data_IF_689675654592
#
_entry.id   IF_689675654592
#
_cell.length_a   1.000
_cell.length_b   1.000
_cell.length_c   1.000
_cell.angle_alpha   90.00
_cell.angle_beta   90.00
_cell.angle_gamma   90.00
#
_symmetry.space_group_name_H-M   'P 1'
#
loop_
_entity.id
_entity.type
_entity.pdbx_description
1 polymer ?
#
# COMPACT_ATOMS: atom_id res chain seq x y z
N UNK A 1 -21.44 19.57 -1.24
CA UNK A 1 -21.19 18.78 0.21
C UNK A 1 -21.06 17.36 -0.21
N UNK A 2 -20.30 16.43 0.31
CA UNK A 2 -19.93 15.46 0.16
C UNK A 2 -21.28 14.55 0.27
N UNK A 3 -21.47 13.69 -0.14
CA UNK A 3 -22.95 12.63 0.37
C UNK A 3 -22.33 11.44 1.70
N UNK A 4 -23.67 11.94 2.34
CA UNK A 4 -23.09 10.87 3.25
C UNK A 4 -22.37 9.42 3.68
N UNK A 5 -23.18 8.87 2.33
CA UNK A 5 -22.58 7.83 2.04
C UNK A 5 -21.17 7.70 1.61
N UNK A 6 -21.17 8.57 0.70
CA UNK A 6 -19.54 8.31 0.14
C UNK A 6 -18.78 8.86 1.29
N UNK A 7 -19.31 9.94 2.46
CA UNK A 7 -18.08 10.03 3.68
C UNK A 7 -17.73 8.85 4.26
N UNK A 8 -19.12 8.06 4.48
CA UNK A 8 -18.74 6.95 5.16
C UNK A 8 -17.41 6.02 4.74
N UNK A 9 -17.76 5.64 3.27
CA UNK A 9 -16.86 5.15 2.15
C UNK A 9 -15.44 5.37 2.42
N UNK A 10 -15.28 6.89 2.58
CA UNK A 10 -13.97 7.31 2.39
C UNK A 10 -13.43 7.17 3.68
N UNK A 11 -14.29 7.52 4.89
CA UNK A 11 -13.77 6.83 6.21
C UNK A 11 -13.08 5.37 6.48
N UNK A 12 -13.81 4.70 5.88
CA UNK A 12 -13.45 3.63 5.93
C UNK A 12 -11.98 3.47 4.72
N UNK A 13 -12.09 4.10 4.14
CA UNK A 13 -10.65 3.90 3.14
C UNK A 13 -9.53 4.92 4.04
N UNK A 14 -9.74 5.56 4.19
CA UNK A 14 -8.74 6.17 5.39
C UNK A 14 -8.35 4.98 6.58
N UNK A 15 -8.59 4.33 7.14
CA UNK A 15 -8.75 3.46 8.40
C UNK A 15 -7.97 2.13 7.10
N UNK A 16 -8.20 2.24 6.18
CA UNK A 16 -7.66 0.75 5.37
C UNK A 16 -5.97 1.34 5.18
N UNK A 17 -6.18 2.38 4.18
CA UNK A 17 -4.53 3.37 3.82
C UNK A 17 -3.68 3.56 5.71
N UNK A 18 -4.32 3.49 6.33
CA UNK A 18 -3.21 3.69 7.99
C UNK A 18 -3.43 2.36 8.35
N UNK A 19 -3.79 1.31 7.87
CA UNK A 19 -3.72 -0.14 8.63
C UNK A 19 -2.47 -0.83 7.33
N UNK A 20 -2.70 -0.47 6.08
CA UNK A 20 -1.62 -0.91 5.14
C UNK A 20 -0.39 -0.19 5.44
N UNK A 21 0.37 0.99 6.05
CA UNK A 21 1.01 1.18 6.49
C UNK A 21 1.51 0.84 7.91
N UNK A 22 0.94 0.52 8.77
CA UNK A 22 1.22 -0.21 9.64
C UNK A 22 1.55 -1.65 9.48
N UNK A 23 1.12 -2.78 8.44
CA UNK A 23 1.37 -4.03 7.74
C UNK A 23 2.46 -3.58 7.48
N UNK A 24 3.13 -3.02 6.53
CA UNK A 24 4.24 -2.70 5.65
C UNK A 24 5.47 -2.25 6.98
N UNK A 25 5.15 -2.11 7.57
CA UNK A 25 6.32 -1.23 9.30
C UNK A 25 6.41 -2.30 9.81
N UNK A 26 5.53 -3.66 9.82
CA UNK A 26 5.60 -4.85 11.04
C UNK A 26 6.29 -5.85 9.95
N UNK A 27 6.11 -5.90 8.35
CA UNK A 27 6.69 -6.51 7.61
C UNK A 27 8.17 -6.40 7.59
N UNK A 28 8.43 -4.78 7.12
CA UNK A 28 10.08 -4.31 7.38
C UNK A 28 10.58 -4.63 8.30
N UNK A 29 10.02 -4.40 9.77
CA UNK A 29 10.39 -5.19 11.01
C UNK A 29 11.23 -6.10 11.00
N UNK A 30 10.17 -7.41 9.97
CA UNK A 30 10.27 -8.67 10.14
C UNK A 30 11.65 -8.75 9.36
N UNK A 31 11.73 -8.64 8.55
CA UNK A 31 12.83 -8.52 7.00
C UNK A 31 14.39 -8.01 8.02
N UNK A 32 13.94 -6.84 8.46
CA UNK A 32 15.33 -6.69 8.86
C UNK A 32 16.25 -7.12 9.98
N UNK A 33 15.39 -7.83 11.25
CA UNK A 33 15.62 -8.84 11.78
C UNK A 33 16.03 -10.36 10.85
N UNK A 34 15.58 -10.66 10.40
CA UNK A 34 15.77 -11.57 9.48
C UNK A 34 16.69 -11.76 8.45
N UNK A 35 17.63 -10.76 8.05
CA UNK A 35 18.75 -10.56 7.57
C UNK A 35 18.16 -10.02 5.72
N UNK A 36 17.25 -9.42 6.00
CA UNK A 36 17.27 -8.84 4.27
C UNK A 36 16.93 -6.82 4.77
N UNK A 37 17.95 -6.34 4.87
CA UNK A 37 18.07 -4.41 5.12
C UNK A 37 17.13 -4.07 3.92
N UNK A 38 17.52 -4.60 2.34
CA UNK A 38 16.95 -3.81 1.27
C UNK A 38 15.62 -4.09 1.07
N UNK A 39 14.86 -5.38 1.62
CA UNK A 39 13.58 -5.51 1.45
C UNK A 39 12.87 -4.61 2.42
N UNK A 40 13.40 -4.75 3.89
CA UNK A 40 13.03 -3.84 4.86
C UNK A 40 13.10 -2.63 4.18
N UNK A 41 14.13 -1.87 3.75
CA UNK A 41 13.83 -0.41 3.30
C UNK A 41 12.90 -0.31 2.31
N UNK A 42 12.69 -1.17 1.38
CA UNK A 42 11.81 -0.95 0.75
C UNK A 42 9.99 -1.09 1.39
N UNK A 43 10.05 -1.98 2.19
CA UNK A 43 8.70 -2.23 2.95
C UNK A 43 8.90 -0.60 3.92
N UNK A 44 9.49 -0.09 4.42
CA UNK A 44 9.19 0.92 4.88
C UNK A 44 9.01 1.99 3.77
N UNK A 45 9.35 2.26 3.58
CA UNK A 45 8.99 3.33 2.06
C UNK A 45 8.13 2.82 1.62
N UNK A 46 7.67 1.87 0.99
CA UNK A 46 5.49 1.76 1.35
C UNK A 46 4.87 2.01 2.72
N UNK A 47 5.51 2.08 3.55
CA UNK A 47 4.70 2.33 4.67
C UNK A 47 4.33 3.96 4.86
N UNK A 48 5.10 4.50 4.40
CA UNK A 48 5.39 5.88 3.78
C UNK A 48 4.67 6.41 2.92
N UNK A 49 4.26 5.48 1.88
CA UNK A 49 3.37 5.86 0.78
C UNK A 49 2.33 5.69 1.47
N UNK A 50 1.85 4.12 1.67
CA UNK A 50 0.64 4.34 2.41
C UNK A 50 0.08 5.54 3.71
N UNK A 51 0.76 6.12 4.18
CA UNK A 51 0.54 6.94 5.02
C UNK A 51 0.07 8.73 4.34
N UNK A 52 1.14 8.72 2.71
CA UNK A 52 0.63 9.58 1.98
C UNK A 52 -0.86 9.28 1.41
N UNK A 53 -0.96 8.19 0.83
CA UNK A 53 -2.44 7.66 0.51
C UNK A 53 -3.66 8.20 1.40
N UNK A 54 -3.47 7.98 3.03
CA UNK A 54 -4.09 8.16 3.86
C UNK A 54 -4.56 9.78 4.29
N UNK A 55 -3.53 10.41 3.61
CA UNK A 55 -3.50 11.93 3.89
C UNK A 55 -4.24 12.50 2.47
N UNK A 56 -3.61 12.02 1.38
CA UNK A 56 -4.61 12.73 0.02
C UNK A 56 -6.28 12.03 0.91
N UNK A 57 -6.94 11.09 1.31
CA UNK A 57 -8.01 10.48 1.14
C UNK A 57 -8.55 11.67 2.12
N UNK A 58 -7.80 11.95 3.67
CA UNK A 58 -8.03 13.00 4.62
C UNK A 58 -8.64 14.20 3.95
N UNK A 59 -7.11 14.67 3.18
CA UNK A 59 -7.43 16.12 2.90
C UNK A 59 -8.93 16.33 1.50
N UNK A 60 -8.99 15.30 0.71
CA UNK A 60 -10.34 15.08 -0.16
C UNK A 60 -11.31 15.25 0.45
N UNK A 61 -11.33 14.63 1.78
CA UNK A 61 -12.87 14.41 2.77
C UNK A 61 -13.09 15.58 2.97
N UNK A 62 -11.98 16.46 3.94
CA UNK A 62 -12.29 17.74 4.57
C UNK A 62 -12.71 18.77 3.58
N UNK A 63 -11.88 18.64 2.63
CA UNK A 63 -11.87 20.06 1.60
C UNK A 63 -12.99 19.98 0.72
N UNK A 64 -14.04 18.72 0.80
CA UNK A 64 -15.68 18.40 0.18
C UNK A 64 -16.52 18.80 1.55
N UNK A 65 -15.83 19.52 2.94
CA UNK A 65 -16.56 19.60 3.90
C UNK A 65 -16.81 18.50 4.76
N UNK A 66 -16.85 16.91 4.93
CA UNK A 66 -16.97 16.12 5.30
C UNK A 66 -15.83 16.57 6.67
N UNK A 67 -15.84 15.17 7.88
CA UNK A 67 -15.08 14.92 8.65
C UNK A 67 -14.04 13.70 8.79
N UNK A 68 -12.75 13.76 8.88
CA UNK A 68 -11.99 12.61 8.92
C UNK A 68 -12.30 12.07 10.13
N UNK A 69 -12.50 10.83 10.43
CA UNK A 69 -12.72 10.05 11.67
C UNK A 69 -11.79 9.13 11.39
N UNK A 70 -10.26 9.23 12.71
CA UNK A 70 -9.51 8.00 12.65
C UNK A 70 -10.05 6.69 13.75
N UNK A 71 -9.94 5.75 12.65
CA UNK A 71 -10.48 4.44 13.79
C UNK A 71 -9.38 3.43 14.34
N UNK A 72 -9.98 2.99 15.05
CA UNK A 72 -9.27 1.80 15.65
C UNK A 72 -8.90 0.96 14.68
N UNK A 73 -7.79 0.39 14.84
CA UNK A 73 -6.62 -0.58 13.65
C UNK A 73 -6.06 -2.09 14.76
N UNK A 74 -5.87 -2.91 13.93
CA UNK A 74 -5.99 -4.11 14.47
C UNK A 74 -4.43 -4.42 14.38
N UNK A 75 -4.16 -4.82 15.47
CA UNK A 75 -2.46 -5.28 15.40
C UNK A 75 -2.27 -6.23 14.05
N UNK A 76 -0.85 -5.66 13.40
CA UNK A 76 -0.42 -6.38 12.13
C UNK A 76 -0.09 -8.01 12.62
N UNK A 77 -0.06 -8.80 11.75
CA UNK A 77 1.06 -9.81 11.66
C UNK A 77 2.18 -9.97 12.25
N UNK A 78 2.97 -10.20 12.87
CA UNK A 78 4.14 -10.20 13.21
C UNK A 78 5.37 -10.96 12.76
N UNK A 79 5.18 -11.97 12.44
CA UNK A 79 5.66 -13.18 12.31
C UNK A 79 5.60 -13.80 10.98
N UNK A 80 6.35 -14.51 9.72
CA UNK A 80 6.69 -14.82 8.47
C UNK A 80 7.17 -16.10 8.50
N UNK A 81 7.26 -16.74 7.54
CA UNK A 81 8.12 -17.78 7.15
C UNK A 81 9.33 -17.60 6.37
N UNK A 82 9.25 -17.00 5.50
CA UNK A 82 10.25 -16.49 4.43
C UNK A 82 10.25 -15.27 4.08
N UNK A 83 10.83 -14.80 3.31
CA UNK A 83 10.94 -13.86 2.03
C UNK A 83 10.24 -13.60 1.01
N UNK A 84 9.34 -15.07 0.87
CA UNK A 84 8.47 -15.06 0.27
C UNK A 84 6.91 -15.05 0.44
N UNK A 85 6.69 -15.89 1.46
CA UNK A 85 5.63 -15.53 2.03
C UNK A 85 5.28 -14.07 2.56
N UNK A 86 5.98 -13.20 2.74
CA UNK A 86 5.99 -11.67 3.09
C UNK A 86 5.26 -10.86 1.77
N UNK A 87 5.87 -11.10 1.05
CA UNK A 87 5.72 -10.36 -0.74
C UNK A 87 4.29 -11.48 -1.10
N UNK A 88 4.19 -12.82 -0.77
CA UNK A 88 2.85 -12.95 -1.45
C UNK A 88 1.56 -12.58 -0.65
N UNK A 89 2.19 -12.11 1.02
CA UNK A 89 0.95 -11.28 1.97
C UNK A 89 0.86 -10.19 1.24
N UNK A 90 2.09 -9.55 1.15
CA UNK A 90 1.88 -7.79 0.62
C UNK A 90 1.11 -8.05 -1.15
N UNK A 91 1.15 -8.64 -1.90
CA UNK A 91 0.26 -8.92 -3.14
C UNK A 91 -1.17 -9.23 -2.81
N UNK A 92 -1.34 -10.28 -1.81
CA UNK A 92 -2.71 -10.34 -1.38
C UNK A 92 -3.21 -9.22 -0.77
N UNK A 93 -2.54 -8.15 0.22
CA UNK A 93 -3.26 -7.07 0.71
C UNK A 93 -3.31 -6.14 -0.44
N UNK A 94 -2.43 -5.29 -1.52
CA UNK A 94 -2.60 -5.05 -2.64
C UNK A 94 -4.00 -5.37 -3.37
N UNK A 95 -4.53 -6.45 -4.01
CA UNK A 95 -5.54 -7.04 -4.47
C UNK A 95 -6.49 -6.54 -3.33
N UNK A 96 -6.54 -6.84 -1.89
CA UNK A 96 -7.67 -6.40 -0.96
C UNK A 96 -7.56 -4.70 -1.12
N UNK A 97 -6.59 -3.81 -1.47
CA UNK A 97 -6.69 -2.56 -1.40
C UNK A 97 -7.66 -1.67 -2.93
N UNK A 98 -6.86 -2.75 -4.01
CA UNK A 98 -7.27 -2.26 -5.10
C UNK A 98 -8.94 -2.70 -5.49
N UNK A 99 -9.47 -4.11 -4.62
CA UNK A 99 -11.21 -3.90 -4.58
C UNK A 99 -11.45 -2.81 -3.90
N UNK A 100 -11.24 -2.44 -2.72
CA UNK A 100 -11.76 -1.33 -1.96
C UNK A 100 -11.82 -0.22 -2.22
N UNK A 101 -10.71 0.16 -3.40
CA UNK A 101 -10.58 1.59 -4.31
C UNK A 101 -11.88 1.32 -5.16
N UNK A 102 -11.83 0.55 -5.66
CA UNK A 102 -13.39 -0.14 -6.95
C UNK A 102 -14.09 -0.25 -6.19
N UNK A 103 -14.84 -0.24 -4.93
CA UNK A 103 -16.12 -0.85 -4.53
C UNK A 103 -16.20 0.74 -3.91
N UNK A 104 -15.28 1.66 -3.58
CA UNK A 104 -15.81 3.57 -3.41
C UNK A 104 -15.81 3.82 -4.35
N UNK A 105 -15.30 3.53 -6.04
CA UNK A 105 -15.56 4.03 -6.96
C UNK A 105 -16.75 4.03 -7.44
N UNK A 106 -17.47 2.91 -7.38
CA UNK A 106 -18.50 2.28 -7.15
C UNK A 106 -19.87 2.95 -6.30
N UNK A 107 -19.80 3.24 -5.41
CA UNK A 107 -20.24 4.06 -4.30
C UNK A 107 -20.00 5.10 -5.41
N UNK A 108 -18.94 6.38 -5.06
CA UNK A 108 -19.05 7.51 -5.76
C UNK A 108 -19.78 7.77 -7.00
N UNK A 109 -19.79 6.70 -7.90
CA UNK A 109 -20.68 6.86 -9.12
C UNK A 109 -22.38 6.31 -9.28
N UNK A 110 -22.47 5.88 -8.27
CA UNK A 110 -23.55 5.23 -7.69
C UNK A 110 -24.70 6.62 -6.99
N UNK A 111 -24.22 7.64 -5.98
CA UNK A 111 -24.23 8.61 -5.73
C UNK A 111 -23.99 9.97 -6.32
N UNK A 112 -23.80 9.97 -7.64
CA UNK A 112 -23.14 10.89 -8.63
C UNK A 112 -22.49 11.46 -8.20
N UNK A 113 -21.37 11.46 -7.65
CA UNK A 113 -20.55 12.10 -6.88
C UNK A 113 -19.08 12.26 -7.69
N UNK A 114 -19.17 12.97 -8.80
CA UNK A 114 -18.35 12.75 -10.02
C UNK A 114 -16.99 13.48 -9.37
N UNK A 115 -17.03 14.15 -8.58
CA UNK A 115 -15.84 14.78 -7.82
C UNK A 115 -15.25 13.96 -6.52
N UNK A 116 -15.38 13.11 -6.28
CA UNK A 116 -14.69 12.15 -5.65
C UNK A 116 -14.29 10.47 -6.76
N UNK A 117 -15.39 10.62 -7.78
CA UNK A 117 -15.31 9.30 -9.32
C UNK A 117 -13.27 10.17 -9.72
N UNK A 118 -13.51 11.03 -10.09
CA UNK A 118 -12.68 11.68 -10.84
C UNK A 118 -11.16 11.76 -9.58
N UNK A 119 -11.45 12.31 -8.29
CA UNK A 119 -9.97 11.81 -7.38
C UNK A 119 -9.86 10.37 -7.09
N UNK A 120 -11.03 9.51 -7.30
CA UNK A 120 -10.30 8.17 -7.38
C UNK A 120 -9.32 7.64 -8.57
N UNK A 121 -9.77 8.02 -9.41
CA UNK A 121 -8.82 7.67 -10.77
C UNK A 121 -7.28 7.65 -10.47
N UNK A 122 -6.56 8.13 -9.70
CA UNK A 122 -5.83 8.32 -9.58
C UNK A 122 -5.03 7.21 -8.93
N UNK A 123 -5.92 6.93 -7.44
CA UNK A 123 -5.86 5.60 -6.89
C UNK A 123 -6.00 4.49 -7.76
N UNK A 124 -6.85 4.41 -8.47
CA UNK A 124 -7.19 3.33 -9.64
C UNK A 124 -5.73 2.85 -10.08
N UNK A 125 -5.39 4.03 -11.32
CA UNK A 125 -3.79 4.20 -11.87
C UNK A 125 -2.70 3.32 -10.73
N UNK A 126 -2.22 3.86 -9.44
CA UNK A 126 -1.50 3.85 -8.49
C UNK A 126 -1.82 2.54 -8.08
N UNK A 127 -2.96 1.93 -7.91
CA UNK A 127 -3.29 0.16 -7.73
C UNK A 127 -2.20 -0.65 -9.22
N UNK A 128 -2.89 -0.18 -10.28
CA UNK A 128 -1.89 -1.26 -11.14
C UNK A 128 -0.46 -1.24 -10.92
N UNK A 129 0.01 -0.18 -10.78
CA UNK A 129 1.56 0.06 -10.16
C UNK A 129 1.67 -1.02 -9.10
N UNK A 130 1.15 -0.54 -8.17
CA UNK A 130 1.58 -1.38 -6.58
C UNK A 130 1.29 -2.88 -7.34
N UNK A 131 0.66 -3.30 -7.83
CA UNK A 131 0.21 -4.61 -7.95
C UNK A 131 1.28 -5.03 -9.48
N UNK A 132 1.55 -4.22 -10.12
CA UNK A 132 2.58 -4.71 -11.02
C UNK A 132 4.15 -5.03 -10.21
N UNK A 133 4.66 -4.01 -9.91
CA UNK A 133 6.04 -3.99 -8.55
C UNK A 133 5.65 -5.35 -7.70
N UNK A 134 4.84 -5.58 -7.12
CA UNK A 134 4.91 -6.38 -6.00
C UNK A 134 4.62 -7.88 -7.30
N UNK A 135 4.28 -8.37 -8.45
CA UNK A 135 4.29 -9.36 -8.89
C UNK A 135 5.69 -9.57 -9.21
N UNK A 136 6.50 -8.48 -9.96
CA UNK A 136 8.13 -8.61 -10.69
C UNK A 136 8.63 -8.96 -9.32
N UNK A 137 8.74 -8.37 -7.95
CA UNK A 137 8.99 -8.94 -7.08
C UNK A 137 9.18 -10.36 -6.64
N UNK A 138 8.01 -10.74 -7.14
CA UNK A 138 7.78 -12.11 -6.22
C UNK A 138 8.34 -13.14 -7.78
N UNK A 139 7.84 -12.43 -8.86
CA UNK A 139 8.78 -13.55 -9.98
C UNK A 139 10.31 -13.56 -9.80
N UNK A 140 10.71 -12.60 -9.19
CA UNK A 140 12.36 -12.53 -9.30
C UNK A 140 12.52 -13.67 -8.01
N UNK A 141 11.81 -13.32 -6.87
CA UNK A 141 12.19 -14.38 -5.63
C UNK A 141 11.86 -15.70 -5.90
N UNK A 142 10.78 -16.18 -6.88
CA UNK A 142 10.42 -17.65 -7.29
C UNK A 142 11.77 -18.03 -8.15
N UNK A 143 12.03 -17.28 -9.22
CA UNK A 143 13.80 -17.15 -10.15
C UNK A 143 15.05 -17.76 -8.78
N UNK A 144 15.10 -17.01 -7.93
CA UNK A 144 15.65 -17.12 -7.18
C UNK A 144 16.25 -18.46 -6.29
N UNK A 145 15.14 -19.50 -6.61
CA UNK A 145 15.09 -20.78 -6.13
C UNK A 145 15.10 -20.76 -4.27
N UNK A 146 15.29 -21.73 -3.71
CA UNK A 146 16.19 -21.64 -2.50
C UNK A 146 17.21 -21.09 -1.83
N UNK A 147 17.82 -19.86 -2.67
CA UNK A 147 19.05 -18.83 -2.43
C UNK A 147 19.81 -19.72 -2.31
N UNK A 148 20.48 -20.27 -2.65
CA UNK A 148 21.69 -21.55 -2.74
C UNK A 148 22.67 -20.80 -3.92
N UNK A 149 22.18 -20.08 -4.76
CA UNK A 149 23.19 -19.39 -5.62
C UNK A 149 23.21 -17.56 -5.41
N UNK A 150 22.88 -17.37 -3.90
CA UNK A 150 23.51 -16.02 -3.78
C UNK A 150 22.23 -14.95 -4.43
N UNK A 151 21.13 -15.27 -5.02
CA UNK A 151 19.88 -14.92 -6.06
C UNK A 151 19.08 -13.87 -5.15
N UNK A 152 18.87 -14.12 -3.94
CA UNK A 152 18.38 -13.22 -2.52
C UNK A 152 19.15 -12.16 -1.78
N UNK A 153 20.53 -12.28 -2.45
CA UNK A 153 21.49 -11.57 -1.84
C UNK A 153 21.27 -10.16 -3.28
N UNK A 154 21.29 -10.61 -4.16
CA UNK A 154 20.80 -9.82 -5.59
C UNK A 154 20.14 -8.95 -5.38
N UNK A 155 18.55 -10.07 -5.27
CA UNK A 155 17.27 -8.64 -5.25
C UNK A 155 17.32 -8.27 -3.88
N UNK A 156 18.27 -8.09 -2.35
CA UNK A 156 17.69 -7.85 -1.55
C UNK A 156 18.83 -5.60 -1.76
N UNK A 157 19.75 -6.42 -2.30
CA UNK A 157 20.42 -4.72 -3.59
C UNK A 157 19.39 -4.08 -4.19
N UNK A 158 18.81 -5.13 -5.26
CA UNK A 158 17.66 -4.17 -5.60
C UNK A 158 16.19 -3.50 -5.32
N UNK A 159 16.20 -4.38 -4.45
CA UNK A 159 14.87 -3.47 -2.90
C UNK A 159 15.71 -2.50 -2.74
N UNK A 160 16.63 -2.36 -2.14
CA UNK A 160 17.65 -1.19 -1.62
C UNK A 160 17.68 0.26 -3.02
N UNK A 161 17.65 -0.62 -3.91
CA UNK A 161 17.75 0.98 -4.78
C UNK A 161 16.71 1.30 -5.49
N UNK A 162 15.39 0.26 -5.04
CA UNK A 162 13.81 0.67 -5.37
C UNK A 162 13.55 1.63 -4.45
N UNK A 163 13.75 1.12 -2.95
CA UNK A 163 13.30 1.77 -2.00
C UNK A 163 14.10 3.49 -2.09
N UNK A 164 15.04 3.63 -2.64
CA UNK A 164 16.02 4.77 -2.71
C UNK A 164 15.15 5.96 -3.86
N UNK A 165 14.90 5.29 -4.99
CA UNK A 165 13.87 5.49 -5.97
C UNK A 165 12.77 6.09 -5.56
N UNK A 166 11.47 5.56 -4.82
CA UNK A 166 10.58 5.74 -4.17
C UNK A 166 10.88 6.91 -2.99
N UNK A 167 11.85 7.13 -2.46
CA UNK A 167 12.07 8.27 -1.55
C UNK A 167 12.75 9.38 -2.44
N UNK A 168 13.54 9.21 -3.54
CA UNK A 168 13.79 10.50 -4.61
C UNK A 168 12.50 10.82 -5.02
N UNK A 169 11.56 10.11 -5.61
CA UNK A 169 10.18 10.55 -6.38
C UNK A 169 9.62 11.69 -5.71
N UNK A 170 9.38 12.99 -6.33
CA UNK A 170 8.23 14.01 -6.02
C UNK A 170 7.47 13.76 -5.60
N UNK A 171 6.68 13.72 -4.19
CA UNK A 171 5.12 13.66 -3.87
C UNK A 171 4.89 14.21 -4.63
N UNK A 172 3.60 13.74 -5.64
CA UNK A 172 2.56 14.51 -6.19
C UNK A 172 1.49 14.91 -5.52
N UNK A 173 1.40 15.97 -5.30
CA UNK A 173 0.69 16.89 -4.28
C UNK A 173 -0.96 16.78 -4.49
#
# INVERSE_FOLDING_TARGET
MIKSRVEQAINEQIAREEHSSRIYMAMASWCEVSGFPGAAAYLYAQADEERMHQMKFIRHLNDRGGHAILQALEQPVASFKNLLDVFEQVMKHEEYITASINDLYEISLNEKDYTSGNFLQWFINEQIEEESTVRGILDKIKLTGNGENGGLFHLDKELTAMAAAKVAAPTEA
#
